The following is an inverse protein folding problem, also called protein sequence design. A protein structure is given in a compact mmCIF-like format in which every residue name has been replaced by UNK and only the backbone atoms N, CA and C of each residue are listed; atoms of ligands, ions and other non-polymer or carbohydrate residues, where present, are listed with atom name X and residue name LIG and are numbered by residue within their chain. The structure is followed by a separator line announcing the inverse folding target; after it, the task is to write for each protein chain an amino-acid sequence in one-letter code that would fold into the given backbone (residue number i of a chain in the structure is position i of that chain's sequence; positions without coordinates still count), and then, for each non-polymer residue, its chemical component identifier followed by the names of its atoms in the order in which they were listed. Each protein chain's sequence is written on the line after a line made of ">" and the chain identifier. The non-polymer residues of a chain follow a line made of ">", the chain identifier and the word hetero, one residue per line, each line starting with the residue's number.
data_IF_197428323195
#
_entry.id   IF_197428323195
#
_cell.length_a   1.000
_cell.length_b   1.000
_cell.length_c   1.000
_cell.angle_alpha   90.00
_cell.angle_beta   90.00
_cell.angle_gamma   90.00
#
_symmetry.space_group_name_H-M   'P 1'
#
loop_
_entity.id
_entity.type
_entity.pdbx_description
1 polymer ?
#
# COMPACT_ATOMS: atom_id res chain seq x y z
N UNK A 1 21.55 -12.47 15.34
CA UNK A 1 20.85 -12.36 16.58
C UNK A 1 19.09 -11.72 16.02
N UNK A 2 18.42 -12.40 16.19
CA UNK A 2 16.86 -12.80 16.23
C UNK A 2 16.20 -11.58 16.29
N UNK A 3 15.82 -10.30 15.98
CA UNK A 3 14.90 -9.07 16.07
C UNK A 3 13.64 -9.88 16.59
N UNK A 4 13.32 -9.21 17.75
CA UNK A 4 12.14 -9.27 18.82
C UNK A 4 10.91 -9.46 17.33
N UNK A 5 9.91 -10.22 17.40
CA UNK A 5 8.65 -10.57 16.72
C UNK A 5 7.95 -8.76 16.94
N UNK A 6 7.75 -7.86 15.91
CA UNK A 6 7.26 -6.84 15.40
C UNK A 6 5.64 -6.90 16.58
N UNK A 7 4.75 -6.32 17.05
CA UNK A 7 3.68 -6.74 17.62
C UNK A 7 2.74 -6.41 16.37
N UNK A 8 1.42 -6.98 15.97
CA UNK A 8 0.33 -7.11 14.70
C UNK A 8 -0.09 -5.55 15.21
N UNK A 9 0.12 -4.81 16.24
CA UNK A 9 -0.39 -3.83 16.86
C UNK A 9 0.87 -2.87 15.79
N UNK A 10 1.68 -2.92 16.31
CA UNK A 10 2.62 -1.87 15.56
C UNK A 10 2.58 -1.88 14.29
N UNK A 11 2.61 -2.58 13.56
CA UNK A 11 2.48 -3.12 11.82
C UNK A 11 1.14 -3.32 11.69
N UNK A 12 -0.02 -2.51 12.31
CA UNK A 12 -1.54 -1.61 12.02
C UNK A 12 -1.34 -0.41 12.39
N UNK A 13 -0.51 0.15 12.80
CA UNK A 13 -0.03 1.81 13.08
C UNK A 13 0.61 2.10 11.62
N UNK A 14 1.85 1.14 11.47
CA UNK A 14 2.64 1.64 10.65
C UNK A 14 2.18 1.08 9.02
N UNK A 15 0.84 0.57 9.27
CA UNK A 15 -0.22 0.49 8.25
C UNK A 15 -0.58 1.86 7.89
N UNK A 16 -1.59 2.39 8.63
CA UNK A 16 -2.21 3.41 8.69
C UNK A 16 -1.24 4.65 8.70
N UNK A 17 0.18 4.91 9.02
CA UNK A 17 1.02 5.98 8.66
C UNK A 17 1.22 5.74 7.34
N UNK A 18 1.71 4.43 6.18
CA UNK A 18 2.05 4.32 4.97
C UNK A 18 0.90 4.73 4.30
N UNK A 19 -0.44 4.89 4.51
CA UNK A 19 -1.44 4.91 4.31
C UNK A 19 -1.78 6.99 4.35
N UNK A 20 -1.72 7.34 5.59
CA UNK A 20 -1.70 8.58 5.51
C UNK A 20 -0.86 9.64 5.47
N UNK A 21 0.58 9.46 5.59
CA UNK A 21 1.81 10.29 5.84
C UNK A 21 1.82 11.12 4.76
N UNK A 22 2.20 11.94 4.56
CA UNK A 22 2.54 12.99 3.32
C UNK A 22 3.05 12.20 2.27
N UNK A 23 2.84 12.42 0.99
CA UNK A 23 3.38 11.54 0.13
C UNK A 23 2.56 9.84 0.10
N UNK A 24 2.13 9.71 1.23
CA UNK A 24 1.77 7.90 1.00
C UNK A 24 0.77 7.55 0.60
N UNK A 25 0.53 6.22 0.26
CA UNK A 25 -0.57 5.68 -0.44
C UNK A 25 -1.91 6.40 -1.02
N UNK A 26 -2.48 6.96 0.01
CA UNK A 26 -3.34 7.83 -0.23
C UNK A 26 -3.27 8.91 -1.08
N UNK A 27 -2.30 9.92 -1.01
CA UNK A 27 -1.81 11.13 -1.84
C UNK A 27 -1.10 10.16 -3.25
N UNK A 28 -0.70 9.14 -3.58
CA UNK A 28 -0.17 8.41 -4.35
C UNK A 28 -1.48 8.07 -5.33
N UNK A 29 -2.47 7.44 -5.00
CA UNK A 29 -3.92 7.37 -5.74
C UNK A 29 -4.78 8.49 -6.06
N UNK A 30 -4.62 9.65 -5.32
CA UNK A 30 -5.14 10.89 -5.85
C UNK A 30 -4.24 11.52 -6.99
N UNK A 31 -3.13 11.51 -7.00
CA UNK A 31 -1.75 12.17 -7.46
C UNK A 31 -2.29 11.21 -9.07
N UNK A 32 -2.83 10.20 -9.28
CA UNK A 32 -2.72 9.19 -10.29
C UNK A 32 -3.62 9.36 -10.68
N UNK A 33 -5.33 9.15 -10.00
CA UNK A 33 -6.34 9.48 -10.66
C UNK A 33 -6.69 10.96 -11.51
N UNK A 34 -5.58 12.12 -10.97
CA UNK A 34 -5.82 13.27 -10.98
C UNK A 34 -7.32 14.07 -10.66
N UNK A 35 -7.87 15.17 -10.85
CA UNK A 35 -8.85 15.88 -10.55
C UNK A 35 -10.08 15.55 -11.03
N UNK A 36 -10.34 14.94 -12.08
CA UNK A 36 -11.18 14.08 -12.96
C UNK A 36 -11.21 13.01 -12.65
N UNK A 37 -10.84 11.87 -11.66
CA UNK A 37 -10.64 10.41 -11.69
C UNK A 37 -10.97 9.89 -12.96
N UNK A 38 -9.85 10.47 -13.98
CA UNK A 38 -10.16 9.77 -15.57
C UNK A 38 -8.89 9.35 -16.22
N UNK A 39 -7.53 8.73 -15.00
CA UNK A 39 -6.14 8.16 -15.56
C UNK A 39 -5.81 8.85 -16.52
N UNK A 40 -5.32 10.16 -16.77
CA UNK A 40 -4.90 10.78 -17.84
C UNK A 40 -4.04 10.28 -19.05
N UNK A 41 -3.21 9.24 -18.68
CA UNK A 41 -2.35 8.82 -19.43
C UNK A 41 -1.24 9.23 -19.65
N UNK A 42 -0.98 10.43 -18.87
CA UNK A 42 0.32 11.26 -18.92
C UNK A 42 1.09 11.51 -17.88
N UNK A 43 0.90 10.49 -16.66
CA UNK A 43 1.38 11.55 -15.81
C UNK A 43 3.04 10.18 -15.70
N UNK A 44 4.09 10.46 -15.69
CA UNK A 44 5.25 9.66 -15.49
C UNK A 44 5.10 10.34 -13.82
N UNK A 45 5.53 8.88 -13.16
CA UNK A 45 5.85 8.76 -12.01
C UNK A 45 7.55 8.08 -11.83
N UNK A 46 8.82 8.83 -11.04
CA UNK A 46 9.53 8.41 -11.02
C UNK A 46 10.15 7.39 -10.58
N UNK A 47 10.77 6.49 -10.40
CA UNK A 47 10.82 5.17 -9.85
C UNK A 47 11.23 5.31 -8.43
N UNK A 48 12.47 6.10 -8.17
CA UNK A 48 12.36 7.06 -6.65
C UNK A 48 11.52 7.49 -5.93
N UNK A 49 10.23 8.08 -6.38
CA UNK A 49 8.73 8.33 -5.41
C UNK A 49 8.24 7.11 -5.17
N UNK A 50 8.31 5.78 -6.36
CA UNK A 50 7.90 4.79 -5.74
C UNK A 50 8.78 3.76 -4.52
N UNK A 51 10.01 4.20 -4.71
CA UNK A 51 11.32 3.41 -3.63
C UNK A 51 10.86 4.07 -2.23
N UNK A 52 10.39 5.46 -2.56
CA UNK A 52 9.99 6.17 -1.24
C UNK A 52 8.66 5.82 -0.28
N UNK A 53 8.10 5.75 -1.71
CA UNK A 53 6.55 5.41 -1.16
C UNK A 53 6.40 3.89 -0.51
N UNK A 54 7.20 2.74 -1.17
CA UNK A 54 6.94 1.57 -0.54
C UNK A 54 8.61 1.17 0.42
N UNK A 55 9.36 2.52 0.79
CA UNK A 55 10.40 1.91 2.13
C UNK A 55 10.41 1.14 3.53
N UNK A 56 8.97 1.01 3.33
CA UNK A 56 8.76 1.15 4.92
C UNK A 56 7.91 -0.30 4.99
N UNK A 57 8.56 -0.92 6.15
CA UNK A 57 8.79 -2.18 7.14
C UNK A 57 7.37 -3.21 7.13
N UNK A 58 5.99 -2.43 6.25
CA UNK A 58 4.77 -2.90 6.43
C UNK A 58 4.79 -3.94 4.68
N UNK A 59 5.54 -3.65 3.88
CA UNK A 59 5.58 -3.85 2.67
C UNK A 59 7.14 -4.69 2.19
N UNK A 60 6.98 -5.98 2.11
CA UNK A 60 8.17 -7.05 1.74
C UNK A 60 8.56 -7.03 0.09
N UNK A 61 9.92 -5.83 0.32
CA UNK A 61 10.38 -5.66 -1.19
C UNK A 61 11.33 -6.81 -1.91
N UNK A 62 11.22 -7.47 -2.98
CA UNK A 62 11.50 -8.49 -3.36
C UNK A 62 12.35 -7.99 -4.81
N UNK A 63 13.65 -7.74 -4.95
CA UNK A 63 13.99 -7.42 -6.21
C UNK A 63 14.83 -8.77 -6.81
N UNK A 64 14.65 -8.39 -8.35
CA UNK A 64 14.90 -9.44 -9.07
C UNK A 64 15.83 -8.73 -10.41
N UNK A 65 17.08 -9.69 -11.31
CA UNK A 65 17.84 -9.05 -11.91
C UNK A 65 16.74 -8.80 -13.11
N UNK A 66 16.96 -7.67 -13.53
CA UNK A 66 16.53 -6.55 -14.90
C UNK A 66 15.59 -6.02 -14.74
N UNK A 67 15.73 -5.23 -13.35
CA UNK A 67 14.59 -4.22 -13.00
C UNK A 67 13.00 -4.88 -12.26
N UNK A 68 13.00 -6.08 -12.35
CA UNK A 68 11.34 -6.21 -12.05
C UNK A 68 11.40 -6.37 -10.39
N UNK A 69 10.65 -5.65 -9.75
CA UNK A 69 10.61 -5.75 -8.62
C UNK A 69 8.74 -6.37 -7.81
N UNK A 70 8.99 -6.45 -6.98
CA UNK A 70 7.66 -7.51 -6.06
C UNK A 70 7.49 -7.08 -4.65
N UNK A 71 6.51 -6.44 -4.85
CA UNK A 71 6.08 -6.17 -3.25
C UNK A 71 4.72 -6.50 -2.64
N UNK A 72 4.93 -6.98 -1.06
CA UNK A 72 4.02 -7.99 -0.41
C UNK A 72 3.79 -7.34 0.51
N UNK A 73 2.65 -6.83 0.67
CA UNK A 73 1.67 -5.66 2.00
C UNK A 73 1.71 -7.11 3.37
N UNK A 74 2.35 -7.00 4.24
CA UNK A 74 2.29 -8.18 5.69
C UNK A 74 0.96 -8.04 6.33
N UNK A 75 -0.22 -7.03 5.85
CA UNK A 75 -1.38 -7.47 6.62
C UNK A 75 -2.04 -7.99 5.54
N UNK A 76 -2.40 -7.08 4.10
CA UNK A 76 -3.22 -7.57 3.17
C UNK A 76 -2.87 -8.39 2.72
N UNK A 77 -2.03 -8.66 2.50
CA UNK A 77 -1.11 -9.98 1.56
C UNK A 77 -1.38 -9.67 -0.47
N UNK A 78 -1.58 -7.98 -0.36
CA UNK A 78 -1.64 -7.49 -1.46
C UNK A 78 -0.41 -8.14 -2.18
N UNK A 79 0.22 -8.68 -3.46
CA UNK A 79 0.94 -8.00 -4.31
C UNK A 79 1.24 -6.98 -5.23
N UNK A 80 1.92 -6.53 -5.15
CA UNK A 80 2.09 -5.61 -6.48
C UNK A 80 3.45 -5.75 -7.55
N UNK A 81 3.46 -6.23 -8.56
CA UNK A 81 4.64 -6.60 -9.42
C UNK A 81 4.74 -5.72 -10.85
N UNK A 82 5.63 -5.24 -10.66
CA UNK A 82 6.03 -4.31 -12.10
C UNK A 82 7.47 -4.25 -12.49
N UNK A 83 8.01 -3.90 -13.67
CA UNK A 83 9.24 -4.01 -14.41
C UNK A 83 9.28 -2.13 -14.25
N UNK A 84 10.93 -1.63 -14.27
CA UNK A 84 11.72 -0.46 -14.98
C UNK A 84 12.36 -0.81 -15.84
N UNK A 85 12.20 -0.17 -16.64
CA UNK A 85 13.44 -0.43 -17.83
C UNK A 85 14.62 0.79 -17.89
N UNK A 86 14.89 1.83 -17.98
CA UNK A 86 15.29 3.03 -17.97
C UNK A 86 16.31 3.17 -16.08
N UNK A 87 15.60 2.58 -15.15
CA UNK A 87 16.06 3.08 -13.83
C UNK A 87 15.69 4.34 -13.71
N UNK A 88 14.76 4.72 -14.23
CA UNK A 88 14.31 6.39 -13.98
C UNK A 88 13.03 6.82 -13.66
N UNK A 89 12.10 6.12 -14.69
CA UNK A 89 10.77 6.06 -14.46
C UNK A 89 10.10 4.56 -14.76
N UNK A 90 8.77 4.98 -14.03
CA UNK A 90 7.94 3.55 -14.27
C UNK A 90 7.16 3.27 -15.26
N UNK A 91 7.42 2.74 -15.92
CA UNK A 91 6.12 2.11 -17.24
C UNK A 91 4.64 2.69 -17.03
N UNK A 92 4.17 3.71 -17.91
CA UNK A 92 2.75 3.63 -17.93
C UNK A 92 1.77 2.77 -17.55
N UNK A 93 2.31 2.11 -18.21
CA UNK A 93 1.33 0.53 -18.23
C UNK A 93 1.03 0.19 -16.84
N UNK A 94 2.34 0.07 -15.91
CA UNK A 94 2.62 -0.48 -14.81
C UNK A 94 2.26 0.46 -13.69
N UNK A 95 2.07 1.98 -14.02
CA UNK A 95 1.40 3.08 -13.20
C UNK A 95 0.31 2.36 -12.55
N UNK A 96 -0.88 2.40 -13.75
CA UNK A 96 -2.63 1.77 -13.70
C UNK A 96 -2.48 0.17 -12.83
N UNK A 97 -1.44 -0.43 -13.21
CA UNK A 97 -1.29 -1.74 -12.19
C UNK A 97 -1.43 -1.38 -10.76
N UNK A 98 -0.71 -0.79 -10.50
CA UNK A 98 0.49 -0.19 -8.73
C UNK A 98 -0.74 0.27 -8.26
N UNK A 99 -1.36 1.53 -8.91
CA UNK A 99 -3.08 2.17 -8.32
C UNK A 99 -3.41 1.15 -8.01
N UNK A 100 -4.45 0.25 -9.26
CA UNK A 100 -5.24 -1.01 -8.79
C UNK A 100 -5.25 -1.66 -7.31
N UNK A 101 -3.86 -1.93 -7.64
CA UNK A 101 -3.50 -3.03 -5.75
C UNK A 101 -3.18 -2.27 -4.76
N UNK A 102 -3.06 -0.89 -4.86
CA UNK A 102 -2.70 0.21 -3.91
C UNK A 102 -4.17 0.16 -3.57
N UNK A 103 -4.89 0.75 -4.33
CA UNK A 103 -6.52 1.18 -4.35
C UNK A 103 -7.25 -0.28 -3.04
N UNK A 104 -7.10 -0.70 -3.76
CA UNK A 104 -7.37 -2.54 -3.14
C UNK A 104 -6.90 -2.88 -1.83
N UNK A 105 -5.54 -2.26 -1.49
CA UNK A 105 -4.97 -2.55 -0.43
C UNK A 105 -5.48 -1.55 0.47
N UNK A 106 -6.06 -0.52 -0.01
CA UNK A 106 -6.48 0.53 0.93
C UNK A 106 -8.23 0.22 1.30
N UNK A 107 -8.72 -0.07 -0.02
CA UNK A 107 -10.26 -0.89 0.50
C UNK A 107 -10.16 -2.05 2.12
N UNK A 108 -9.28 -2.79 1.41
CA UNK A 108 -9.48 -3.51 2.73
C UNK A 108 -8.83 -3.34 3.95
N UNK A 109 -7.84 -2.73 3.81
CA UNK A 109 -7.29 -1.96 5.38
C UNK A 109 -8.22 -0.77 6.08
N UNK A 110 -8.90 -0.03 5.04
CA UNK A 110 -9.95 0.78 5.52
C UNK A 110 -11.49 0.48 5.93
N UNK A 111 -11.69 -0.58 4.97
CA UNK A 111 -12.79 -1.16 5.60
C UNK A 111 -13.16 -2.32 6.39
N UNK A 112 -12.18 -3.50 6.26
CA UNK A 112 -12.09 -4.42 6.63
C UNK A 112 -11.51 -4.41 7.93
N UNK A 113 -10.25 -3.69 7.79
CA UNK A 113 -9.43 -4.13 8.96
C UNK A 113 -9.66 -3.11 10.31
N UNK A 114 -9.76 -1.44 9.86
CA UNK A 114 -9.73 -0.55 10.06
C UNK A 114 -11.64 -0.30 10.82
N UNK A 115 -12.49 -0.57 9.90
CA UNK A 115 -13.36 -0.60 9.82
C UNK A 115 -13.90 1.30 9.61
N UNK A 116 -13.26 1.89 9.10
CA UNK A 116 -13.81 3.38 8.72
C UNK A 116 -15.11 2.87 7.68
N UNK A 117 -15.49 3.96 7.60
CA UNK A 117 -16.63 4.58 6.16
C UNK A 117 -15.39 5.51 5.75
N UNK A 118 -14.81 4.79 4.16
CA UNK A 118 -14.08 5.41 3.09
C UNK A 118 -13.51 6.89 3.15
N UNK A 119 -14.02 7.83 3.71
CA UNK A 119 -13.78 9.02 3.92
C UNK A 119 -13.13 9.72 5.09
N UNK A 120 -13.35 8.38 6.15
CA UNK A 120 -12.81 8.65 7.43
C UNK A 120 -11.38 8.49 8.12
N UNK A 121 -10.32 8.58 7.18
CA UNK A 121 -8.47 8.23 6.84
C UNK A 121 -8.03 9.33 7.56
N UNK A 122 -8.48 10.70 8.02
CA UNK A 122 -8.08 11.13 9.23
C UNK A 122 -8.36 11.15 11.11
N UNK A 123 -9.25 10.44 10.95
CA UNK A 123 -9.59 9.77 12.06
C UNK A 123 -7.74 8.31 12.70
N UNK A 124 -7.16 8.31 13.27
CA UNK A 124 -6.66 7.78 13.95
C UNK A 124 -7.43 6.31 14.55
N UNK A 125 -7.42 5.08 13.77
CA UNK A 125 -8.61 3.70 14.14
C UNK A 125 -7.81 3.27 15.51
N UNK A 126 -8.97 2.44 16.22
CA UNK A 126 -8.64 1.72 17.31
C UNK A 126 -7.67 0.69 16.91
N UNK A 127 -7.14 0.44 17.43
CA UNK A 127 -5.92 -0.87 16.93
C UNK A 127 -6.32 -1.83 17.79
N UNK A 128 -6.75 -2.08 18.96
CA UNK A 128 -7.21 -2.86 19.43
C UNK A 128 -8.65 -4.29 18.97
N UNK A 129 -9.76 -3.02 18.43
CA UNK A 129 -10.59 -3.56 17.11
C UNK A 129 -9.92 -4.04 16.45
N UNK A 130 -8.66 -3.16 15.21
CA UNK A 130 -8.24 -3.44 14.30
C UNK A 130 -7.62 -4.52 14.52
N UNK A 131 -7.19 -5.07 15.63
CA UNK A 131 -6.63 -6.24 15.74
C UNK A 131 -7.82 -7.46 15.23
N UNK A 132 -8.52 -7.54 16.43
CA UNK A 132 -9.79 -8.18 16.13
C UNK A 132 -10.30 -8.95 14.74
N UNK A 133 -10.91 -7.37 14.16
CA UNK A 133 -11.02 -7.79 12.41
C UNK A 133 -9.46 -8.34 11.50
N UNK A 134 -8.65 -7.95 11.59
CA UNK A 134 -7.43 -8.97 10.76
C UNK A 134 -7.36 -10.14 11.30
N UNK A 135 -8.16 -10.56 12.40
CA UNK A 135 -7.64 -12.27 13.11
C UNK A 135 -8.97 -12.66 12.22
N UNK A 136 -10.46 -11.73 11.85
CA UNK A 136 -11.11 -12.15 11.43
C UNK A 136 -11.19 -12.34 9.62
N UNK A 137 -10.57 -11.48 9.04
CA UNK A 137 -9.98 -11.61 8.24
C UNK A 137 -9.12 -12.51 7.15
N UNK A 138 -8.36 -12.64 7.71
CA UNK A 138 -7.57 -13.72 8.07
C UNK A 138 -8.37 -14.85 7.83
N UNK A 139 -9.34 -15.39 8.84
CA UNK A 139 -9.48 -16.31 8.96
C UNK A 139 -11.40 -16.23 8.66
N UNK A 140 -11.88 -16.48 7.38
CA UNK A 140 -13.36 -15.99 7.13
C UNK A 140 -14.14 -17.43 7.52
N UNK A 141 -13.86 -18.30 8.42
CA UNK A 141 -14.38 -19.05 8.65
C UNK A 141 -15.46 -19.01 9.92
N UNK A 142 -16.31 -18.40 9.89
CA UNK A 142 -17.46 -18.86 10.41
C UNK A 142 -19.10 -18.70 9.72
#
# INVERSE_FOLDING_TARGET
>A
MSAAPVSQIEILRDSYLDATRKNGLIDFTQTVRGPKNDFPGKKQIKLNDLDTLFSDTVWQDQRKKGGHRKLINKVTKIVIEYKHHDGTNVDPGAIRDIYDQVQKHLNILGNDIFAYKLKNWRDEPNYEKALTNLERWKNPAR
#
